data_IF_263807835487
#
_entry.id   IF_263807835487
#
_cell.length_a   1.000
_cell.length_b   1.000
_cell.length_c   1.000
_cell.angle_alpha   90.00
_cell.angle_beta   90.00
_cell.angle_gamma   90.00
#
_symmetry.space_group_name_H-M   'P 1'
#
loop_
_entity.id
_entity.type
_entity.pdbx_description
1 polymer ?
#
# COMPACT_ATOMS: atom_id res chain seq x y z
N UNK A 1 -12.43 -5.58 -15.77
CA UNK A 1 -11.25 -5.40 -16.06
C UNK A 1 -10.69 -4.46 -15.59
N UNK A 2 -9.90 -4.38 -14.62
CA UNK A 2 -9.33 -3.15 -13.65
C UNK A 2 -8.09 -3.38 -13.70
N UNK A 3 -7.63 -2.95 -14.82
CA UNK A 3 -5.98 -2.75 -15.23
C UNK A 3 -6.25 -1.88 -16.32
N UNK A 4 -5.32 -1.07 -16.04
CA UNK A 4 -5.19 0.21 -17.40
C UNK A 4 -3.83 0.08 -18.00
N UNK A 5 -3.61 0.05 -19.50
CA UNK A 5 -2.56 -0.25 -20.10
C UNK A 5 -2.24 1.26 -20.99
N UNK A 6 -2.37 2.13 -20.80
CA UNK A 6 -2.26 3.10 -21.44
C UNK A 6 -2.75 4.85 -20.79
N UNK A 7 -2.94 5.69 -20.30
CA UNK A 7 -3.45 6.89 -19.72
C UNK A 7 -4.44 7.25 -21.01
N UNK A 8 -5.50 7.07 -20.29
CA UNK A 8 -6.95 8.14 -20.92
C UNK A 8 -6.89 9.20 -20.17
N UNK A 9 -7.47 10.28 -20.73
CA UNK A 9 -7.46 11.58 -19.98
C UNK A 9 -8.29 11.73 -18.40
N UNK A 10 -7.93 11.93 -17.62
CA UNK A 10 -8.44 12.06 -16.22
C UNK A 10 -8.02 11.13 -14.99
N UNK A 11 -6.88 10.40 -15.30
CA UNK A 11 -5.92 9.41 -14.36
C UNK A 11 -5.08 9.97 -13.78
N UNK A 12 -5.14 9.77 -12.66
CA UNK A 12 -3.68 10.51 -11.63
C UNK A 12 -3.35 9.14 -10.89
N UNK A 13 -2.29 9.19 -10.22
CA UNK A 13 -1.63 9.07 -9.54
C UNK A 13 -2.68 8.53 -7.55
N UNK A 14 -2.57 7.83 -7.27
CA UNK A 14 -3.28 7.97 -6.34
C UNK A 14 -3.00 8.68 -4.86
N UNK A 15 -1.18 8.67 -5.17
CA UNK A 15 -0.61 9.83 -4.74
C UNK A 15 -0.88 11.00 -4.88
N UNK A 16 -1.42 11.94 -5.75
CA UNK A 16 -1.95 12.78 -6.24
C UNK A 16 -3.31 12.59 -5.67
N UNK A 17 -4.36 12.06 -5.65
CA UNK A 17 -5.25 12.06 -5.36
C UNK A 17 -5.72 12.56 -3.80
N UNK A 18 -5.10 11.64 -3.25
CA UNK A 18 -5.29 11.66 -1.58
C UNK A 18 -5.34 13.01 -0.63
N UNK A 19 -4.89 13.84 -1.37
CA UNK A 19 -5.11 15.52 -0.63
C UNK A 19 -6.19 15.85 -1.15
N UNK A 20 -7.17 15.37 -1.98
CA UNK A 20 -8.44 15.89 -2.40
C UNK A 20 -9.53 14.70 -1.89
N UNK A 21 -9.10 13.40 -1.66
CA UNK A 21 -10.00 12.12 -1.18
C UNK A 21 -10.35 12.79 0.66
N UNK A 22 -10.74 13.95 0.61
CA UNK A 22 -11.35 14.05 2.56
C UNK A 22 -12.96 13.38 2.97
N UNK A 23 -13.60 12.92 1.75
CA UNK A 23 -14.35 12.12 2.24
C UNK A 23 -14.44 10.77 2.73
N UNK A 24 -14.70 10.07 3.77
CA UNK A 24 -15.08 8.75 3.88
C UNK A 24 -15.22 7.83 2.88
N UNK A 25 -16.54 8.19 2.60
CA UNK A 25 -17.34 7.80 1.20
C UNK A 25 -16.21 7.32 0.23
N UNK A 26 -15.32 8.26 -0.16
CA UNK A 26 -14.34 8.08 -1.21
C UNK A 26 -13.24 7.02 -0.96
N UNK A 27 -12.70 7.73 0.29
CA UNK A 27 -11.91 7.29 0.61
C UNK A 27 -12.21 5.63 0.56
N UNK A 28 -13.18 4.63 1.04
CA UNK A 28 -13.98 4.02 1.56
C UNK A 28 -13.96 2.97 -0.26
N UNK A 29 -14.59 3.79 -1.19
CA UNK A 29 -14.41 3.34 -2.44
C UNK A 29 -12.82 2.69 -3.27
N UNK A 30 -12.35 4.00 -2.53
CA UNK A 30 -11.33 3.67 -3.57
C UNK A 30 -10.32 2.00 -2.86
N UNK A 31 -10.43 2.23 -1.29
CA UNK A 31 -10.04 1.02 -0.72
C UNK A 31 -10.72 -0.45 -1.03
N UNK A 32 -11.96 -0.49 -1.39
CA UNK A 32 -12.57 -1.41 -1.94
C UNK A 32 -12.47 -1.62 -2.76
N UNK A 33 -12.28 -1.13 -4.30
CA UNK A 33 -11.72 -1.36 -5.43
C UNK A 33 -10.01 -1.85 -5.57
N UNK A 34 -9.39 -0.88 -4.88
CA UNK A 34 -7.93 -1.92 -4.39
C UNK A 34 -8.06 -2.97 -3.81
N UNK A 35 -8.79 -3.40 -2.79
CA UNK A 35 -9.21 -4.83 -2.16
C UNK A 35 -9.70 -5.80 -3.17
N UNK A 36 -10.96 -5.44 -4.15
CA UNK A 36 -11.20 -6.45 -4.98
C UNK A 36 -9.96 -6.71 -6.00
N UNK A 37 -9.63 -5.88 -6.58
CA UNK A 37 -8.37 -5.73 -7.76
C UNK A 37 -7.73 -6.92 -6.95
N UNK A 38 -6.95 -7.14 -5.93
CA UNK A 38 -6.02 -7.89 -5.06
C UNK A 38 -6.58 -9.07 -5.26
N UNK A 39 -7.88 -9.17 -4.49
CA UNK A 39 -8.40 -10.50 -4.71
C UNK A 39 -8.73 -11.25 -6.08
N UNK A 40 -8.70 -10.29 -6.59
CA UNK A 40 -8.47 -11.21 -8.00
C UNK A 40 -7.53 -11.45 -8.58
N UNK A 41 -6.38 -10.53 -8.47
CA UNK A 41 -5.17 -11.37 -8.51
C UNK A 41 -4.79 -12.77 -7.88
N UNK A 42 -5.08 -12.43 -6.71
CA UNK A 42 -4.21 -13.31 -5.75
C UNK A 42 -5.18 -14.84 -5.64
N UNK A 43 -6.59 -14.67 -6.37
CA UNK A 43 -7.32 -15.70 -6.80
C UNK A 43 -6.89 -16.57 -8.53
N UNK A 44 -5.65 -15.69 -8.64
CA UNK A 44 -4.99 -15.98 -9.60
C UNK A 44 -3.44 -16.64 -9.11
N UNK A 45 -2.43 -17.10 -9.65
CA UNK A 45 -1.36 -17.63 -8.56
C UNK A 45 -0.50 -16.41 -9.30
N UNK A 46 -0.93 -15.54 -8.93
CA UNK A 46 -0.51 -14.19 -9.38
C UNK A 46 -0.04 -13.01 -7.81
N UNK A 47 0.93 -12.30 -7.55
CA UNK A 47 1.13 -11.40 -6.93
C UNK A 47 1.52 -9.93 -7.46
N UNK A 48 1.13 -9.02 -6.87
CA UNK A 48 1.06 -7.69 -7.50
C UNK A 48 2.36 -7.17 -7.02
N UNK A 49 2.98 -7.27 -6.04
CA UNK A 49 4.63 -7.60 -5.86
C UNK A 49 5.48 -5.68 -5.77
N UNK A 50 4.59 -4.73 -6.85
CA UNK A 50 4.84 -3.47 -6.20
C UNK A 50 3.69 -2.13 -5.82
N UNK A 51 3.04 -2.42 -4.83
CA UNK A 51 1.74 -2.02 -4.50
C UNK A 51 2.46 -0.98 -3.43
N UNK A 52 1.84 -0.05 -4.64
CA UNK A 52 2.05 1.66 -3.44
C UNK A 52 1.14 2.82 -4.11
N UNK A 53 0.90 4.05 -3.56
CA UNK A 53 0.16 5.07 -4.29
C UNK A 53 0.61 5.82 -5.43
N UNK A 54 1.92 5.56 -5.99
CA UNK A 54 2.26 5.18 -7.61
C UNK A 54 1.55 4.32 -8.40
N UNK A 55 1.13 3.17 -8.32
CA UNK A 55 1.60 2.56 -8.58
C UNK A 55 -0.50 1.55 -8.97
N UNK A 56 -1.22 2.66 -7.97
CA UNK A 56 -2.51 2.66 -8.30
C UNK A 56 -3.20 4.28 -9.14
N UNK A 57 -3.75 3.92 -9.93
CA UNK A 57 -4.31 4.88 -10.23
C UNK A 57 -5.50 5.03 -10.13
N UNK A 58 -6.06 6.12 -9.98
CA UNK A 58 -7.87 7.10 -9.66
C UNK A 58 -7.94 7.59 -10.52
N UNK A 59 -9.90 7.42 -11.06
CA UNK A 59 -10.43 8.42 -11.87
C UNK A 59 -10.42 9.51 -11.14
N UNK A 60 -10.45 10.76 -11.37
CA UNK A 60 -10.62 11.84 -10.60
C UNK A 60 -12.09 12.28 -11.10
N UNK A 61 -12.49 11.80 -11.75
CA UNK A 61 -14.37 12.02 -12.17
C UNK A 61 -15.18 10.91 -11.20
N UNK A 62 -15.12 9.82 -11.30
CA UNK A 62 -15.53 8.54 -10.96
C UNK A 62 -15.22 8.19 -9.31
N UNK A 63 -14.09 8.53 -9.39
CA UNK A 63 -13.19 8.37 -8.13
C UNK A 63 -12.93 6.43 -7.53
N UNK A 64 -13.02 6.16 -8.95
CA UNK A 64 -12.97 4.48 -8.90
C UNK A 64 -11.31 4.27 -9.03
N UNK A 65 -10.89 3.17 -8.14
CA UNK A 65 -8.81 2.71 -8.38
C UNK A 65 -9.21 1.93 -9.13
N UNK A 66 -7.45 1.68 -9.59
CA UNK A 66 -7.25 0.55 -10.49
C UNK A 66 -5.72 0.34 -10.11
N UNK A 67 -5.33 -0.92 -10.26
CA UNK A 67 -4.04 -1.27 -10.24
C UNK A 67 -3.60 -0.80 -11.19
N UNK A 68 -2.37 -0.62 -11.75
CA UNK A 68 -1.39 -0.32 -12.61
C UNK A 68 -0.56 -1.24 -13.26
N UNK A 69 -0.08 -1.83 -14.33
CA UNK A 69 0.19 -2.80 -14.28
C UNK A 69 1.98 -3.03 -13.88
N UNK A 70 2.22 -4.13 -12.91
CA UNK A 70 3.09 -5.11 -13.48
C UNK A 70 4.79 -4.52 -13.67
N UNK A 71 5.13 -3.78 -13.11
CA UNK A 71 6.97 -3.69 -12.62
C UNK A 71 7.36 -5.06 -12.07
N UNK A 72 7.06 -6.21 -12.48
CA UNK A 72 7.99 -7.28 -12.16
C UNK A 72 9.35 -6.87 -12.31
N UNK A 73 10.22 -6.13 -11.92
CA UNK A 73 11.31 -5.94 -11.78
C UNK A 73 11.89 -6.02 -10.62
N UNK A 74 13.07 -6.59 -10.60
CA UNK A 74 13.88 -6.52 -9.00
C UNK A 74 14.70 -5.04 -8.91
N UNK A 75 13.62 -4.14 -8.44
CA UNK A 75 13.74 -3.14 -8.54
C UNK A 75 14.70 -2.92 -7.10
N UNK A 76 16.00 -2.41 -7.90
CA UNK A 76 17.54 -2.39 -6.90
C UNK A 76 16.58 -1.24 -5.97
N UNK A 77 16.19 -1.59 -4.28
CA UNK A 77 15.61 -1.30 -3.41
C UNK A 77 16.65 0.35 -2.92
N UNK A 78 17.49 0.50 -3.37
CA UNK A 78 18.59 1.25 -3.61
C UNK A 78 18.02 2.35 -3.66
N UNK A 79 17.37 2.60 -4.92
CA UNK A 79 17.13 3.41 -5.75
C UNK A 79 15.38 4.28 -5.62
N UNK A 80 14.78 3.50 -5.25
CA UNK A 80 13.06 4.08 -4.52
C UNK A 80 12.85 3.96 -3.23
N UNK A 81 13.82 5.02 -2.15
CA UNK A 81 13.37 4.93 -0.76
C UNK A 81 12.00 5.41 -0.57
N UNK A 82 11.12 5.96 -1.34
CA UNK A 82 9.64 5.75 -0.89
C UNK A 82 9.11 5.06 -1.07
N UNK A 83 9.28 3.85 -1.99
CA UNK A 83 8.84 2.80 -2.47
C UNK A 83 8.85 1.14 -1.67
N UNK A 84 10.15 1.80 -0.47
CA UNK A 84 10.74 0.49 0.11
C UNK A 84 9.56 0.45 1.74
N UNK A 85 9.15 1.90 1.93
CA UNK A 85 7.96 2.13 2.83
C UNK A 85 6.63 1.35 2.80
N UNK A 86 6.34 0.69 1.18
CA UNK A 86 5.42 -0.44 1.62
C UNK A 86 5.77 -1.72 0.98
N UNK A 87 6.89 -1.93 1.19
CA UNK A 87 7.65 -3.28 0.98
C UNK A 87 7.34 -4.53 2.15
N UNK A 88 7.06 -5.15 2.35
CA UNK A 88 6.77 -5.98 3.90
C UNK A 88 7.77 -6.47 4.29
N UNK A 89 8.30 -6.68 5.18
CA UNK A 89 9.15 -6.70 6.47
C UNK A 89 9.81 -8.01 5.81
N UNK A 90 9.38 -9.15 5.31
CA UNK A 90 9.95 -10.72 5.36
C UNK A 90 10.10 -10.28 3.37
N UNK A 91 10.17 -9.31 2.70
CA UNK A 91 10.44 -9.36 1.54
C UNK A 91 11.42 -8.23 1.64
N UNK A 92 11.76 -7.27 2.43
CA UNK A 92 12.73 -5.99 2.45
C UNK A 92 14.11 -7.10 3.06
N UNK A 93 13.48 -8.04 3.75
CA UNK A 93 15.17 -8.50 4.78
C UNK A 93 15.80 -10.09 3.60
N UNK A 94 14.70 -9.87 2.55
CA UNK A 94 14.95 -11.27 1.73
C UNK A 94 15.33 -12.39 2.13
N UNK A 95 13.82 -12.68 2.95
CA UNK A 95 13.71 -13.95 3.77
C UNK A 95 12.84 -14.60 2.82
N UNK A 96 12.07 -13.84 1.94
CA UNK A 96 11.07 -14.31 1.04
C UNK A 96 10.74 -13.58 -0.30
N UNK A 97 10.62 -14.41 -0.91
CA UNK A 97 10.29 -13.18 -2.69
C UNK A 97 8.95 -12.37 -2.05
N UNK A 98 8.17 -11.71 -2.90
CA UNK A 98 6.60 -11.27 -3.19
C UNK A 98 5.93 -12.35 -2.77
N UNK A 99 4.70 -12.08 -1.80
CA UNK A 99 4.02 -13.05 -1.66
C UNK A 99 2.16 -12.22 -2.08
N UNK A 100 1.20 -13.41 -1.72
CA UNK A 100 0.09 -12.17 -1.58
C UNK A 100 -0.17 -11.67 -0.14
N UNK A 101 0.46 -12.08 0.92
CA UNK A 101 0.56 -11.60 2.46
C UNK A 101 1.42 -10.33 2.21
N UNK A 102 2.10 -10.42 1.39
CA UNK A 102 3.39 -8.87 1.48
C UNK A 102 2.48 -7.58 0.54
N UNK A 103 1.42 -8.53 -0.29
CA UNK A 103 0.34 -7.47 -1.37
C UNK A 103 -0.34 -6.52 -0.26
N UNK A 104 -1.46 -7.91 1.04
CA UNK A 104 -1.69 -7.26 2.02
C UNK A 104 -0.92 -5.98 2.70
N UNK A 105 0.10 -6.22 3.00
CA UNK A 105 0.86 -5.40 3.62
C UNK A 105 0.93 -3.99 3.06
N UNK A 106 1.28 -4.28 1.75
CA UNK A 106 1.44 -2.96 1.07
C UNK A 106 0.01 -1.94 0.86
N UNK A 107 -0.90 -2.72 0.47
CA UNK A 107 -2.55 -1.95 1.07
C UNK A 107 -2.43 -2.03 2.54
N UNK A 108 -1.94 -2.38 3.90
CA UNK A 108 -2.18 -1.80 4.64
C UNK A 108 -1.41 -0.42 5.03
N UNK A 109 -0.13 -0.12 4.29
CA UNK A 109 0.58 0.92 4.26
C UNK A 109 -0.54 2.21 3.40
N UNK A 110 -1.35 1.76 2.10
CA UNK A 110 -1.71 2.51 1.47
C UNK A 110 -3.12 2.90 2.21
N UNK A 111 -3.66 2.37 2.51
CA UNK A 111 -5.02 2.29 3.75
C UNK A 111 -4.69 3.29 4.97
N UNK A 112 -2.65 3.72 5.14
CA UNK A 112 -2.88 4.46 6.33
C UNK A 112 -2.65 5.95 5.48
N UNK A 113 -2.22 5.40 4.92
CA UNK A 113 -2.09 7.10 3.84
C UNK A 113 -3.43 7.48 3.03
N UNK A 114 -4.44 6.64 2.93
CA UNK A 114 -5.59 7.30 2.66
C UNK A 114 -6.59 7.27 3.50
N UNK A 115 -6.18 7.06 4.94
CA UNK A 115 -6.82 7.36 6.02
C UNK A 115 -6.37 8.56 6.91
N UNK A 116 -4.90 8.82 6.53
CA UNK A 116 -4.57 10.49 7.78
C UNK A 116 -4.61 11.27 6.40
N UNK A 117 -4.38 11.22 5.07
CA UNK A 117 -4.32 12.18 3.97
C UNK A 117 -3.11 12.58 3.92
N UNK A 118 -2.05 11.81 4.75
CA UNK A 118 -0.69 12.18 4.46
C UNK A 118 0.38 11.15 3.82
N UNK A 119 1.65 11.25 3.38
CA UNK A 119 2.56 10.38 3.18
C UNK A 119 2.78 9.51 4.26
N UNK A 120 2.72 8.19 4.33
CA UNK A 120 3.93 7.55 5.28
C UNK A 120 4.83 7.93 5.51
N UNK A 121 6.04 8.60 4.65
CA UNK A 121 7.21 9.56 4.98
C UNK A 121 6.84 10.36 6.84
N UNK A 122 6.42 10.76 6.46
CA UNK A 122 5.67 11.55 7.67
C UNK A 122 5.72 11.39 9.02
N UNK A 123 5.41 10.20 8.99
CA UNK A 123 5.55 8.75 10.07
C UNK A 123 6.68 8.75 10.72
N UNK A 124 7.55 8.82 9.50
CA UNK A 124 9.29 8.40 10.13
C UNK A 124 9.51 9.39 10.77
N UNK A 125 10.74 8.74 11.95
CA UNK A 125 11.01 9.47 13.05
C UNK A 125 12.43 10.11 12.65
N UNK A 126 13.03 11.18 12.43
CA UNK A 126 14.43 11.71 12.63
C UNK A 126 15.33 10.99 11.80
N UNK A 127 15.66 9.89 12.49
CA UNK A 127 16.98 8.97 12.29
C UNK A 127 16.41 8.41 11.02
N UNK A 128 15.40 7.45 11.62
CA UNK A 128 14.61 6.71 9.42
C UNK A 128 14.74 7.42 8.53
N UNK A 129 14.04 8.90 8.14
CA UNK A 129 14.30 9.69 7.54
C UNK A 129 16.11 9.92 6.75
N UNK A 130 16.88 10.61 8.02
CA UNK A 130 18.44 10.62 7.21
C UNK A 130 19.18 9.18 6.57
N UNK A 131 18.19 8.28 6.82
CA UNK A 131 18.81 6.65 6.23
C UNK A 131 18.45 6.38 5.17
N UNK A 132 17.02 6.94 5.24
CA UNK A 132 16.51 6.95 4.04
C UNK A 132 17.17 7.79 3.00
N UNK A 133 18.09 8.42 3.02
CA UNK A 133 19.21 8.87 2.10
C UNK A 133 20.10 8.34 1.75
N UNK A 134 20.35 6.17 2.36
CA UNK A 134 21.68 5.76 2.35
C UNK A 134 20.91 4.60 1.76
N UNK A 135 21.56 4.19 0.67
CA UNK A 135 21.58 2.76 -0.14
C UNK A 135 20.92 1.45 0.75
N UNK A 136 21.51 1.38 1.62
CA UNK A 136 21.19 0.57 3.00
C UNK A 136 19.94 1.05 4.01
N UNK A 137 18.99 0.51 3.72
CA UNK A 137 17.63 0.67 5.18
C UNK A 137 17.43 -0.78 5.44
N UNK A 138 17.87 -1.12 7.00
CA UNK A 138 17.62 -2.47 7.23
C UNK A 138 16.46 -2.25 7.79
N UNK A 139 15.74 -3.33 7.85
CA UNK A 139 13.83 -3.66 8.36
C UNK A 139 13.77 -3.38 9.32
N UNK A 140 15.14 -3.42 10.63
CA UNK A 140 14.52 -3.13 11.65
C UNK A 140 14.05 -1.37 11.92
N UNK A 141 14.35 -0.60 10.96
CA UNK A 141 14.07 0.75 11.28
C UNK A 141 12.73 1.19 10.54
N UNK A 142 12.20 0.26 9.93
CA UNK A 142 10.24 0.68 9.99
C UNK A 142 9.73 0.36 10.94
N UNK A 143 10.37 -0.21 11.54
CA UNK A 143 9.39 -0.60 12.88
C UNK A 143 8.47 0.37 13.71
N UNK A 144 9.06 1.27 14.25
CA UNK A 144 8.62 2.63 14.71
C UNK A 144 7.43 3.27 13.52
N UNK A 145 7.75 3.11 12.03
CA UNK A 145 6.35 3.30 11.78
C UNK A 145 5.30 2.49 11.72
N UNK A 146 5.29 1.41 11.50
CA UNK A 146 4.65 0.49 11.65
C UNK A 146 3.32 0.81 12.98
N UNK A 147 3.99 0.85 14.78
CA UNK A 147 3.95 1.11 15.28
C UNK A 147 2.85 3.05 15.03
N UNK A 148 3.69 3.72 14.30
CA UNK A 148 2.87 4.87 14.24
C UNK A 148 1.65 5.23 13.28
N UNK A 149 1.81 3.93 12.45
CA UNK A 149 0.33 4.06 11.81
C UNK A 149 -0.55 3.10 12.46
N UNK A 150 -0.17 2.05 13.16
CA UNK A 150 -1.18 1.10 14.04
C UNK A 150 -2.08 2.00 15.44
N UNK A 151 -1.66 3.46 15.60
CA UNK A 151 -2.19 3.99 16.64
C UNK A 151 -2.56 5.37 16.04
N UNK A 152 -3.02 5.76 15.01
CA UNK A 152 -3.96 6.78 14.31
C UNK A 152 -5.48 6.20 14.58
N UNK A 153 -6.45 6.93 15.07
CA UNK A 153 -7.94 7.11 15.28
C UNK A 153 -8.96 7.20 13.92
N UNK A 154 -8.68 6.88 12.16
CA UNK A 154 -9.51 7.05 11.42
C UNK A 154 -10.28 6.02 11.28
N UNK A 155 -10.86 5.95 10.43
CA UNK A 155 -12.39 4.82 10.24
C UNK A 155 -11.45 3.44 9.26
N UNK A 156 -10.65 3.56 9.05
CA UNK A 156 -9.68 2.54 7.87
C UNK A 156 -8.66 1.53 8.95
N UNK A 157 -9.01 2.11 9.91
CA UNK A 157 -7.71 1.86 11.30
C UNK A 157 -7.78 0.10 11.81
N UNK A 158 -8.89 -0.14 11.76
CA UNK A 158 -8.96 -1.96 12.32
C UNK A 158 -8.19 -2.65 11.23
N UNK A 159 -8.59 -2.12 9.91
CA UNK A 159 -8.11 -3.03 8.49
C UNK A 159 -6.43 -2.81 8.28
N UNK A 160 -6.32 -1.43 8.74
CA UNK A 160 -4.45 -1.28 8.85
C UNK A 160 -3.57 -1.95 9.88
N UNK A 161 -4.13 -2.41 11.12
CA UNK A 161 -3.70 -3.20 12.15
C UNK A 161 -3.69 -4.50 11.46
N UNK A 162 -4.86 -5.10 10.99
CA UNK A 162 -4.81 -6.19 10.24
C UNK A 162 -3.80 -6.60 9.39
N UNK A 163 -3.86 -5.43 8.10
CA UNK A 163 -2.82 -5.88 7.16
C UNK A 163 -1.10 -5.23 7.48
N UNK A 164 -1.13 -4.82 8.65
CA UNK A 164 0.09 -4.42 9.24
C UNK A 164 0.56 -5.37 10.57
N UNK A 165 0.14 -6.52 9.93
CA UNK A 165 1.06 -7.74 11.08
C UNK A 165 2.47 -8.19 10.67
N UNK A 166 2.92 -8.40 11.99
CA UNK A 166 4.75 -8.30 11.44
C UNK A 166 4.70 -10.25 10.65
N UNK A 167 4.10 -10.78 11.41
CA UNK A 167 3.88 -12.35 10.90
C UNK A 167 3.21 -12.42 8.74
N UNK A 168 3.42 -12.85 8.15
CA UNK A 168 2.81 -12.90 6.80
C UNK A 168 1.54 -13.85 7.35
N UNK A 169 1.67 -14.89 7.44
CA UNK A 169 0.95 -16.05 7.99
C UNK A 169 -0.37 -15.10 8.91
N UNK A 170 -0.19 -14.39 9.69
CA UNK A 170 -1.01 -13.52 10.49
C UNK A 170 -1.92 -12.44 9.60
N UNK A 171 -1.71 -11.83 8.36
CA UNK A 171 -2.31 -10.94 7.66
C UNK A 171 -3.31 -11.72 6.90
N UNK A 172 -4.51 -11.48 7.25
CA UNK A 172 -6.03 -11.74 6.68
C UNK A 172 -6.06 -11.52 4.79
N UNK A 173 -6.84 -12.80 4.20
CA UNK A 173 -6.95 -12.82 2.87
C UNK A 173 -7.11 -11.49 2.22
N UNK A 174 -7.17 -11.23 1.13
CA UNK A 174 -8.59 -9.81 0.51
C UNK A 174 -9.81 -9.95 1.03
N UNK A 175 -10.39 -11.19 0.52
CA UNK A 175 -11.38 -11.73 0.37
C UNK A 175 -12.15 -11.64 1.89
N UNK A 176 -11.67 -11.40 2.89
CA UNK A 176 -11.96 -11.20 4.27
C UNK A 176 -11.78 -9.77 4.98
N UNK A 177 -10.51 -8.70 4.31
CA UNK A 177 -10.74 -7.63 4.51
C UNK A 177 -11.83 -6.81 3.98
N UNK A 178 -12.17 -7.30 2.34
CA UNK A 178 -13.42 -6.85 1.60
C UNK A 178 -14.74 -6.63 2.69
N UNK A 179 -14.76 -7.68 3.46
CA UNK A 179 -16.19 -7.84 4.67
C UNK A 179 -16.23 -6.83 5.69
N UNK A 180 -14.93 -6.08 5.85
CA UNK A 180 -15.06 -5.36 6.76
C UNK A 180 -14.84 -3.65 6.31
N UNK A 181 -15.19 -3.31 4.77
CA UNK A 181 -15.14 -2.39 4.07
C UNK A 181 -16.50 -2.23 3.72
N UNK A 182 -17.28 -1.38 4.50
CA UNK A 182 -18.41 -0.68 4.59
C UNK A 182 -18.67 0.57 4.62
#
# INVERSE_FOLDING_TARGET
LALVCANPEGLVDLKQAIPHLHATKMQSRVAIDIAAALRYLHGLPQVHGNLSTTTVVVDATSCHARLNRLDILPCDVSTLHHQALYVAPEVLSGASPPTAAADVYSFGMLLAELDTGESAYHFLNRSARCMMQTPTTPVAQLLPLRHALTFNRGALQPLIMLCLEERPESRPPMGYLMTLLH
#
